data_IF_736398470058
#
_entry.id   IF_736398470058
#
_cell.length_a   1.000
_cell.length_b   1.000
_cell.length_c   1.000
_cell.angle_alpha   90.00
_cell.angle_beta   90.00
_cell.angle_gamma   90.00
#
_symmetry.space_group_name_H-M   'P 1'
#
loop_
_entity.id
_entity.type
_entity.pdbx_description
1 polymer ?
#
# COMPACT_ATOMS: atom_id res chain seq x y z
N UNK A 1 1.43 34.68 -9.32
CA UNK A 1 1.18 33.57 -8.55
C UNK A 1 0.04 33.46 -8.56
N UNK A 2 -0.58 32.60 -9.49
CA UNK A 2 -1.94 32.37 -9.35
C UNK A 2 -2.31 31.10 -7.82
N UNK A 3 -3.33 31.59 -6.96
CA UNK A 3 -3.77 31.17 -5.56
C UNK A 3 -4.55 29.95 -5.56
N UNK A 4 -4.20 28.62 -6.69
CA UNK A 4 -4.92 27.29 -7.06
C UNK A 4 -4.03 27.49 -7.74
N UNK A 5 -3.92 25.60 -8.35
CA UNK A 5 -3.80 24.85 -9.52
C UNK A 5 -5.09 24.31 -10.38
N UNK A 6 -6.65 24.84 -9.60
CA UNK A 6 -7.52 24.45 -9.50
C UNK A 6 -8.19 24.85 -11.68
N UNK A 7 -8.65 23.93 -12.12
CA UNK A 7 -9.01 24.25 -13.32
C UNK A 7 -10.79 24.70 -13.58
N UNK A 8 -11.22 24.19 -12.59
CA UNK A 8 -12.59 24.16 -11.55
C UNK A 8 -12.84 24.40 -10.33
N UNK A 9 -13.62 25.36 -9.51
CA UNK A 9 -13.87 25.37 -7.90
C UNK A 9 -15.39 25.88 -8.47
N UNK A 10 -16.26 24.80 -7.92
CA UNK A 10 -17.73 25.22 -7.73
C UNK A 10 -18.14 24.56 -6.15
N UNK A 11 -18.86 25.95 -6.11
CA UNK A 11 -19.40 25.76 -4.80
C UNK A 11 -21.61 25.75 -5.04
N UNK A 12 -22.36 24.50 -4.81
CA UNK A 12 -23.87 24.00 -4.85
C UNK A 12 -24.41 23.95 -3.53
N UNK A 13 -24.73 25.08 -3.06
CA UNK A 13 -25.66 25.03 -1.38
C UNK A 13 -27.37 25.61 -1.86
N UNK A 14 -28.06 24.59 -0.85
CA UNK A 14 -29.56 24.67 -0.91
C UNK A 14 -29.81 25.88 0.51
N UNK A 15 -30.71 26.74 -0.09
CA UNK A 15 -31.10 27.57 1.10
C UNK A 15 -32.92 27.54 1.02
N UNK A 16 -33.41 27.46 2.32
CA UNK A 16 -34.97 27.55 2.36
C UNK A 16 -35.16 29.40 2.47
N UNK A 17 -35.98 29.89 2.01
CA UNK A 17 -36.83 31.26 2.47
C UNK A 17 -38.11 30.74 3.41
N UNK A 18 -37.82 31.51 4.82
CA UNK A 18 -38.47 31.30 5.74
C UNK A 18 -39.88 32.50 5.78
N UNK A 19 -40.98 32.42 6.08
CA UNK A 19 -42.35 32.95 6.25
C UNK A 19 -42.30 34.16 6.90
N UNK A 20 -40.96 34.15 7.76
CA UNK A 20 -41.19 35.75 8.05
C UNK A 20 -40.12 36.70 6.84
N UNK A 21 -39.52 36.46 5.83
CA UNK A 21 -38.55 36.67 4.99
C UNK A 21 -36.79 36.31 5.07
N UNK A 22 -36.74 35.89 5.90
CA UNK A 22 -35.34 35.40 6.33
C UNK A 22 -35.03 33.82 5.83
N UNK A 23 -33.76 34.08 5.21
CA UNK A 23 -32.85 33.08 4.91
C UNK A 23 -32.16 32.40 5.77
N UNK A 24 -32.65 31.17 5.79
CA UNK A 24 -31.56 29.45 6.26
C UNK A 24 -30.93 28.87 5.12
N UNK A 25 -29.55 29.16 5.74
CA UNK A 25 -28.57 28.67 4.57
C UNK A 25 -27.95 27.02 5.15
N UNK A 26 -27.80 26.48 3.88
CA UNK A 26 -27.56 25.03 4.32
C UNK A 26 -26.23 25.14 4.49
N UNK A 27 -25.31 23.98 4.87
CA UNK A 27 -23.94 24.17 4.91
C UNK A 27 -23.23 25.05 3.90
N UNK A 28 -22.26 25.48 4.45
CA UNK A 28 -21.07 26.24 3.46
C UNK A 28 -19.36 25.81 3.72
N UNK A 29 -18.91 25.79 2.81
CA UNK A 29 -17.52 25.63 2.82
C UNK A 29 -17.00 26.76 3.88
N UNK A 30 -16.31 26.97 5.20
CA UNK A 30 -15.67 28.21 5.93
C UNK A 30 -13.67 28.08 5.45
N UNK A 31 -13.29 27.14 5.43
CA UNK A 31 -11.86 27.08 5.24
C UNK A 31 -11.90 25.10 4.64
N UNK A 32 -10.66 25.24 4.04
CA UNK A 32 -10.13 23.82 3.57
C UNK A 32 -8.65 24.08 3.77
N UNK A 33 -8.10 23.50 4.99
CA UNK A 33 -6.06 23.86 4.70
C UNK A 33 -5.79 22.23 4.33
N UNK A 34 -5.15 22.25 3.64
CA UNK A 34 -4.49 20.92 3.10
C UNK A 34 -3.03 20.87 3.81
N UNK A 35 -2.37 20.34 4.95
CA UNK A 35 -1.41 20.55 5.48
C UNK A 35 -0.14 20.62 4.43
N UNK A 36 0.97 21.05 5.45
CA UNK A 36 2.05 20.98 4.26
C UNK A 36 2.32 21.41 2.54
N UNK A 37 1.11 21.87 2.06
CA UNK A 37 1.72 22.83 1.12
C UNK A 37 2.31 23.39 1.08
N UNK A 38 2.95 24.02 -0.46
CA UNK A 38 3.95 24.64 -0.50
C UNK A 38 3.52 25.69 -1.20
N UNK A 39 4.44 27.31 -1.21
CA UNK A 39 3.64 28.17 -1.61
C UNK A 39 3.12 27.89 -3.88
N UNK A 40 3.23 26.99 -4.00
CA UNK A 40 3.38 26.96 -5.34
C UNK A 40 1.59 26.00 -5.57
N UNK A 41 1.34 25.31 -4.58
CA UNK A 41 0.21 24.25 -4.13
C UNK A 41 0.66 23.08 -4.10
N UNK A 42 2.19 22.58 -4.19
CA UNK A 42 2.15 21.45 -4.27
C UNK A 42 2.39 20.53 -3.20
N UNK A 43 2.80 19.53 -2.80
CA UNK A 43 2.60 18.78 -1.49
C UNK A 43 3.92 17.87 -1.73
N UNK A 44 4.68 17.79 -1.18
CA UNK A 44 6.43 17.09 -1.89
C UNK A 44 6.08 15.38 -0.97
N UNK A 45 4.95 15.16 -0.24
CA UNK A 45 4.72 13.60 0.07
C UNK A 45 3.53 12.93 -0.42
N UNK A 46 3.61 11.84 0.04
CA UNK A 46 2.20 11.03 -0.70
C UNK A 46 1.00 11.10 0.25
N UNK A 47 1.34 11.53 1.38
CA UNK A 47 0.22 11.53 2.18
C UNK A 47 -0.34 12.86 2.58
N UNK A 48 -1.51 12.84 2.17
CA UNK A 48 -2.34 14.12 2.23
C UNK A 48 -3.13 13.94 3.66
N UNK A 49 -3.41 15.23 4.01
CA UNK A 49 -3.61 15.79 5.49
C UNK A 49 -4.49 16.93 5.45
N UNK A 50 -6.05 16.94 5.46
CA UNK A 50 -6.21 17.98 5.29
C UNK A 50 -7.66 18.55 6.33
N UNK A 51 -7.45 19.56 6.98
CA UNK A 51 -8.22 20.07 8.11
C UNK A 51 -9.36 21.09 7.42
N UNK A 52 -10.84 20.97 7.50
CA UNK A 52 -11.76 21.52 7.22
C UNK A 52 -12.87 22.29 7.87
N UNK A 53 -13.08 23.04 7.22
CA UNK A 53 -14.81 23.56 8.56
C UNK A 53 -15.77 24.41 7.61
N UNK A 54 -17.15 23.96 8.23
CA UNK A 54 -18.40 24.03 7.71
C UNK A 54 -19.06 25.24 8.77
N UNK A 55 -19.17 26.24 8.15
CA UNK A 55 -20.48 27.22 8.48
C UNK A 55 -21.62 26.72 8.11
N UNK A 56 -22.44 26.50 9.11
CA UNK A 56 -23.95 25.73 9.18
C UNK A 56 -24.54 26.74 10.50
N UNK A 57 -26.18 26.50 10.02
CA UNK A 57 -27.37 27.16 10.73
C UNK A 57 -27.25 25.86 12.43
N UNK A 58 -27.39 24.42 11.83
CA UNK A 58 -27.93 23.52 12.17
C UNK A 58 -26.49 22.76 12.27
N UNK A 59 -27.05 21.23 12.84
CA UNK A 59 -26.23 20.36 12.95
C UNK A 59 -25.69 19.26 11.19
N UNK A 60 -24.61 18.80 11.76
CA UNK A 60 -24.31 18.27 10.19
C UNK A 60 -25.25 16.80 10.62
N UNK A 61 -25.79 16.63 9.90
CA UNK A 61 -26.39 15.14 9.24
C UNK A 61 -25.56 13.88 8.87
N UNK A 62 -25.25 14.30 7.39
CA UNK A 62 -24.43 13.94 6.84
C UNK A 62 -23.15 14.72 6.42
N UNK A 63 -22.02 13.95 6.07
CA UNK A 63 -20.57 14.34 5.65
C UNK A 63 -20.05 13.22 4.63
N UNK A 64 -19.18 13.76 3.53
CA UNK A 64 -18.90 13.27 2.91
C UNK A 64 -17.14 13.86 2.68
N UNK A 65 -16.19 13.23 2.15
CA UNK A 65 -15.20 13.64 1.57
C UNK A 65 -14.26 12.81 0.55
N UNK A 66 -14.53 13.12 -0.51
CA UNK A 66 -13.79 12.77 -1.79
C UNK A 66 -12.72 13.31 -2.27
N UNK A 67 -11.74 12.14 -3.06
CA UNK A 67 -10.82 12.58 -3.68
C UNK A 67 -10.95 12.01 -4.83
N UNK A 68 -10.09 12.57 -6.18
CA UNK A 68 -10.18 12.43 -7.50
C UNK A 68 -8.64 12.67 -7.95
N UNK A 69 -8.13 11.36 -8.43
CA UNK A 69 -6.47 11.55 -9.60
C UNK A 69 -6.50 12.04 -10.78
N UNK A 70 -7.70 11.53 -11.32
CA UNK A 70 -8.70 11.96 -12.86
C UNK A 70 -9.14 12.89 -13.49
N UNK A 71 -9.32 14.42 -12.55
CA UNK A 71 -9.30 15.61 -12.60
C UNK A 71 -11.16 15.64 -12.79
N UNK A 72 -12.01 14.15 -11.61
CA UNK A 72 -12.90 14.35 -11.28
C UNK A 72 -13.87 13.31 -12.29
N UNK A 73 -13.42 12.56 -12.74
CA UNK A 73 -14.17 11.38 -13.76
C UNK A 73 -14.32 10.24 -12.86
N UNK A 74 -13.33 10.20 -11.62
CA UNK A 74 -13.65 8.95 -10.74
C UNK A 74 -13.53 9.47 -9.07
N UNK A 75 -14.40 9.24 -8.27
CA UNK A 75 -14.08 9.82 -6.93
C UNK A 75 -14.00 8.82 -5.74
N UNK A 76 -12.90 8.59 -5.17
CA UNK A 76 -12.59 7.82 -3.73
C UNK A 76 -13.22 8.71 -2.33
N UNK A 77 -13.68 7.89 -1.55
CA UNK A 77 -14.21 8.92 -0.67
C UNK A 77 -12.87 8.31 0.70
N UNK A 78 -12.97 9.21 1.59
CA UNK A 78 -11.40 9.34 2.57
C UNK A 78 -12.66 9.43 3.95
N UNK A 79 -11.64 8.51 5.04
CA UNK A 79 -12.27 8.83 5.94
C UNK A 79 -12.57 9.85 6.38
N UNK A 80 -13.42 10.69 7.44
CA UNK A 80 -13.81 11.35 8.14
C UNK A 80 -13.65 11.08 9.42
N UNK A 81 -13.07 12.78 10.49
CA UNK A 81 -13.23 12.36 12.11
C UNK A 81 -13.71 13.93 12.36
N UNK A 82 -14.17 13.84 13.30
CA UNK A 82 -14.68 15.16 14.06
C UNK A 82 -13.34 16.32 14.62
N UNK A 83 -13.08 16.97 14.93
CA UNK A 83 -12.11 17.60 15.83
C UNK A 83 -12.77 18.42 16.64
N UNK A 84 -14.19 18.75 16.62
CA UNK A 84 -14.73 20.01 17.05
C UNK A 84 -15.94 20.58 16.34
N UNK A 85 -17.06 21.55 17.19
CA UNK A 85 -18.13 21.70 16.37
C UNK A 85 -17.84 22.47 14.84
N UNK A 86 -18.50 21.78 13.87
CA UNK A 86 -18.38 21.65 12.46
C UNK A 86 -16.92 21.47 11.66
N UNK A 87 -15.89 21.08 12.54
CA UNK A 87 -14.47 21.13 12.17
C UNK A 87 -14.39 19.98 11.88
N UNK A 88 -13.87 18.89 10.62
CA UNK A 88 -13.29 17.74 10.93
C UNK A 88 -12.29 17.48 9.66
N UNK A 89 -11.72 16.77 9.80
CA UNK A 89 -10.38 15.78 9.56
C UNK A 89 -10.54 14.86 8.64
N UNK A 90 -9.55 14.97 7.64
CA UNK A 90 -9.02 13.98 6.92
C UNK A 90 -7.70 13.29 6.09
N UNK A 91 -7.53 11.92 5.90
CA UNK A 91 -6.11 11.89 5.83
C UNK A 91 -6.06 10.81 4.94
N UNK A 92 -5.17 10.83 4.06
CA UNK A 92 -5.54 9.24 2.82
C UNK A 92 -4.03 10.09 1.98
N UNK A 93 -3.56 8.69 1.41
CA UNK A 93 -2.73 8.13 0.79
C UNK A 93 -2.53 8.64 -0.87
N UNK A 94 -2.13 9.48 -1.74
CA UNK A 94 -2.16 9.26 -3.22
C UNK A 94 -1.45 8.05 -3.74
N UNK A 95 -1.47 7.22 -4.53
CA UNK A 95 -0.41 6.42 -4.69
C UNK A 95 0.10 6.44 -6.58
N UNK A 96 1.19 6.17 -7.36
CA UNK A 96 1.53 6.42 -8.36
C UNK A 96 2.02 7.47 -8.17
N UNK A 97 2.89 8.48 -9.71
CA UNK A 97 3.53 9.56 -9.79
C UNK A 97 3.24 10.53 -9.33
N UNK A 98 3.93 11.75 -9.68
CA UNK A 98 3.31 13.34 -8.93
C UNK A 98 2.09 13.49 -9.85
N UNK A 99 1.22 13.86 -9.44
CA UNK A 99 0.01 13.69 -9.93
C UNK A 99 -1.17 15.03 -9.13
N UNK A 100 -2.10 15.64 -9.73
CA UNK A 100 -3.00 16.66 -9.37
C UNK A 100 -4.67 15.80 -8.46
N UNK A 101 -4.60 16.58 -7.62
CA UNK A 101 -5.58 15.93 -6.89
C UNK A 101 -7.27 16.93 -7.11
N UNK A 102 -7.66 16.33 -6.98
CA UNK A 102 -9.19 17.34 -7.08
C UNK A 102 -10.09 16.64 -5.75
N UNK A 103 -10.73 17.57 -5.17
CA UNK A 103 -11.66 17.51 -3.87
C UNK A 103 -12.83 17.41 -4.03
N UNK A 104 -14.11 16.69 -3.08
CA UNK A 104 -15.24 17.39 -3.24
C UNK A 104 -15.62 17.04 -1.71
N UNK A 105 -16.46 17.99 -0.86
CA UNK A 105 -17.12 17.75 0.19
C UNK A 105 -18.14 17.88 0.01
N UNK A 106 -19.19 17.33 0.60
CA UNK A 106 -20.57 17.17 0.51
C UNK A 106 -21.42 16.69 1.41
N UNK A 107 -22.13 17.44 2.02
CA UNK A 107 -22.60 17.74 3.57
C UNK A 107 -24.37 17.63 3.35
N UNK A 108 -25.16 17.55 4.39
CA UNK A 108 -26.68 17.61 4.44
C UNK A 108 -26.68 17.98 5.84
N UNK A 109 -27.49 18.76 6.24
CA UNK A 109 -27.74 18.86 7.62
C UNK A 109 -28.79 18.90 8.31
N UNK A 110 -29.70 18.96 9.59
CA UNK A 110 -30.56 18.35 10.19
C UNK A 110 -31.56 19.11 9.56
N UNK A 111 -31.65 19.87 9.03
CA UNK A 111 -33.29 20.43 8.27
C UNK A 111 -33.01 19.48 6.87
N UNK A 112 -32.09 18.63 6.38
CA UNK A 112 -32.55 18.33 5.10
C UNK A 112 -31.54 19.11 4.31
N UNK A 113 -31.12 20.39 4.11
CA UNK A 113 -30.38 21.26 3.40
C UNK A 113 -29.36 20.64 3.44
N UNK A 114 -28.62 20.83 1.60
CA UNK A 114 -27.27 19.81 1.23
C UNK A 114 -25.96 21.32 0.59
N UNK A 115 -25.46 20.70 0.57
CA UNK A 115 -24.05 21.55 0.15
C UNK A 115 -23.15 20.41 -0.74
N UNK A 116 -22.79 20.58 -2.00
CA UNK A 116 -21.20 19.89 -2.36
C UNK A 116 -20.79 21.33 -3.40
N UNK A 117 -19.08 21.09 -2.57
CA UNK A 117 -18.13 21.72 -2.96
C UNK A 117 -17.20 20.97 -4.04
N UNK A 118 -16.97 21.49 -5.00
CA UNK A 118 -16.11 20.45 -5.97
C UNK A 118 -14.76 21.29 -6.17
N UNK A 119 -13.65 20.72 -5.95
CA UNK A 119 -12.40 21.41 -6.77
C UNK A 119 -11.67 20.61 -7.92
N UNK A 120 -11.21 21.08 -8.73
CA UNK A 120 -10.72 19.91 -10.02
C UNK A 120 -9.16 20.86 -10.12
N UNK A 121 -8.35 19.48 -9.55
CA UNK A 121 -6.86 20.40 -10.06
C UNK A 121 -6.62 21.34 -8.35
N UNK A 122 -7.22 21.14 -7.39
CA UNK A 122 -6.72 22.16 -6.21
C UNK A 122 -5.59 21.98 -5.73
N UNK A 123 -5.06 20.81 -6.09
CA UNK A 123 -3.05 21.00 -5.61
C UNK A 123 -2.80 20.13 -6.35
N UNK A 124 -1.19 19.63 -6.12
CA UNK A 124 -0.53 18.76 -7.22
C UNK A 124 0.22 17.84 -5.64
N UNK A 125 0.32 16.33 -6.12
CA UNK A 125 1.13 15.69 -5.02
C UNK A 125 2.07 14.70 -5.43
N UNK A 126 3.22 14.64 -4.83
CA UNK A 126 4.15 13.60 -5.13
C UNK A 126 3.66 11.93 -4.07
N UNK A 127 3.10 10.98 -5.58
CA UNK A 127 2.58 10.03 -4.77
C UNK A 127 3.65 9.16 -4.67
N UNK A 128 2.79 8.34 -3.55
CA UNK A 128 3.61 6.71 -3.09
C UNK A 128 3.87 5.98 -4.66
N UNK A 129 4.96 5.68 -5.07
CA UNK A 129 5.23 5.12 -5.77
C UNK A 129 5.35 3.81 -5.67
N UNK A 130 4.15 2.97 -6.78
CA UNK A 130 3.74 1.83 -6.85
C UNK A 130 4.88 0.84 -7.68
N UNK A 131 4.49 -0.58 -7.64
CA UNK A 131 5.32 -1.48 -8.54
C UNK A 131 5.89 -1.04 -9.85
N UNK A 132 5.06 -0.28 -10.76
CA UNK A 132 4.89 0.11 -11.89
C UNK A 132 6.42 1.48 -11.82
N UNK A 133 6.79 1.28 -10.74
CA UNK A 133 8.13 2.32 -10.80
C UNK A 133 9.44 1.74 -10.24
N UNK A 134 9.08 -0.03 -9.88
CA UNK A 134 10.71 -0.54 -9.54
C UNK A 134 11.43 -0.14 -10.91
N UNK A 135 12.56 0.02 -9.90
CA UNK A 135 13.33 -0.22 -8.83
C UNK A 135 13.58 1.48 -8.20
N UNK A 136 13.04 1.90 -8.85
CA UNK A 136 12.92 3.65 -8.16
C UNK A 136 12.86 3.88 -6.65
N UNK A 137 11.82 3.20 -5.72
CA UNK A 137 11.79 3.39 -4.67
C UNK A 137 12.49 3.09 -3.12
N UNK A 138 13.48 1.87 -4.32
CA UNK A 138 14.73 1.30 -3.40
C UNK A 138 16.31 1.44 -3.95
N UNK A 139 15.93 3.23 -4.38
CA UNK A 139 17.07 3.57 -4.68
C UNK A 139 17.04 4.98 -4.47
N UNK A 140 18.72 5.61 -4.40
CA UNK A 140 18.47 7.59 -4.06
C UNK A 140 18.74 7.95 -5.46
N UNK A 141 18.78 9.39 -5.26
CA UNK A 141 18.71 10.58 -6.71
C UNK A 141 19.73 10.17 -7.27
N UNK A 142 20.96 9.76 -6.54
CA UNK A 142 22.32 9.36 -7.28
C UNK A 142 22.10 8.22 -8.17
N UNK A 143 21.35 6.89 -7.66
CA UNK A 143 20.84 5.87 -8.44
C UNK A 143 21.62 5.22 -7.89
N UNK A 144 22.06 5.18 -6.30
CA UNK A 144 22.53 3.93 -5.60
C UNK A 144 21.32 3.33 -4.71
N UNK A 145 21.89 2.25 -4.62
CA UNK A 145 20.71 1.12 -3.74
C UNK A 145 20.82 1.88 -2.44
N UNK A 146 19.15 1.67 -1.78
CA UNK A 146 18.96 2.59 -0.71
C UNK A 146 17.70 1.90 0.08
N UNK A 147 18.38 0.43 0.35
CA UNK A 147 17.58 -0.68 0.84
C UNK A 147 18.33 -1.62 1.22
N UNK A 148 17.73 -2.10 2.17
CA UNK A 148 18.24 -3.61 2.95
C UNK A 148 17.31 -4.45 2.78
N UNK A 149 17.49 -6.00 2.66
CA UNK A 149 16.69 -6.94 2.69
C UNK A 149 16.37 -7.40 4.30
N UNK A 150 15.41 -8.05 4.80
CA UNK A 150 14.58 -8.76 5.47
C UNK A 150 14.78 -9.80 5.56
N UNK A 151 14.92 -10.88 6.27
CA UNK A 151 15.37 -12.29 6.42
C UNK A 151 14.83 -13.09 7.90
N UNK A 152 14.08 -13.97 7.40
CA UNK A 152 13.08 -14.75 8.71
C UNK A 152 14.28 -15.77 9.25
N UNK A 153 13.87 -15.47 10.60
CA UNK A 153 15.15 -16.24 11.66
C UNK A 153 15.03 -17.65 11.07
N UNK A 154 15.83 -18.52 10.94
CA UNK A 154 15.75 -20.16 10.93
C UNK A 154 14.65 -20.85 12.42
N UNK A 155 15.09 -19.91 13.40
CA UNK A 155 14.43 -20.64 14.33
C UNK A 155 13.10 -20.16 14.74
N UNK A 156 12.10 -21.39 15.54
CA UNK A 156 10.45 -20.09 15.74
C UNK A 156 11.03 -19.03 16.49
N UNK A 157 10.04 -18.31 16.17
CA UNK A 157 9.46 -16.82 16.42
C UNK A 157 8.44 -16.43 15.86
N UNK A 158 8.60 -15.42 16.56
CA UNK A 158 7.13 -14.27 16.12
C UNK A 158 5.69 -14.84 16.92
N UNK A 159 4.71 -14.03 15.90
CA UNK A 159 3.29 -14.58 15.92
C UNK A 159 2.94 -16.05 15.79
N UNK A 160 3.67 -16.81 15.11
CA UNK A 160 3.18 -17.84 14.27
C UNK A 160 4.00 -19.11 15.03
N UNK A 161 5.17 -18.88 15.21
CA UNK A 161 6.42 -19.77 16.03
C UNK A 161 7.01 -20.50 14.71
N UNK A 162 7.23 -20.11 13.90
CA UNK A 162 7.84 -20.96 12.42
C UNK A 162 9.22 -20.64 12.15
N UNK A 163 10.32 -21.24 11.58
CA UNK A 163 11.59 -20.54 11.33
C UNK A 163 11.67 -20.60 9.87
N UNK A 164 11.96 -19.82 9.51
CA UNK A 164 12.51 -19.54 7.94
C UNK A 164 12.90 -20.60 7.02
N UNK A 165 12.85 -20.46 5.69
CA UNK A 165 13.51 -21.42 4.77
C UNK A 165 15.13 -20.87 3.95
N UNK A 166 15.56 -21.97 3.55
CA UNK A 166 17.04 -21.32 2.77
C UNK A 166 15.76 -20.89 1.44
N UNK A 167 15.09 -21.53 1.25
CA UNK A 167 14.29 -20.90 -0.07
C UNK A 167 14.36 -19.40 0.23
N UNK A 168 13.93 -18.75 1.36
CA UNK A 168 13.87 -17.14 1.40
C UNK A 168 15.15 -16.43 1.10
N UNK A 169 16.13 -17.08 1.47
CA UNK A 169 17.68 -16.38 1.57
C UNK A 169 17.89 -16.98 -0.38
N UNK A 170 17.91 -17.74 -1.22
CA UNK A 170 17.66 -17.83 -2.27
C UNK A 170 16.76 -16.93 -3.21
N UNK A 171 15.80 -16.76 -2.80
CA UNK A 171 15.27 -15.72 -3.29
C UNK A 171 15.51 -14.26 -3.25
N UNK A 172 15.80 -13.79 -2.23
CA UNK A 172 16.31 -12.35 -1.88
C UNK A 172 17.67 -12.28 -2.29
N UNK A 173 18.76 -13.53 -2.49
CA UNK A 173 19.97 -13.56 -4.20
C UNK A 173 19.37 -13.07 -4.91
N UNK A 174 18.84 -14.24 -5.81
CA UNK A 174 17.71 -13.82 -7.02
C UNK A 174 17.44 -12.05 -7.02
N UNK A 175 16.80 -11.62 -6.24
CA UNK A 175 16.37 -10.06 -6.31
C UNK A 175 17.85 -9.40 -6.39
N UNK A 176 18.71 -9.16 -5.20
CA UNK A 176 20.12 -8.80 -5.46
C UNK A 176 20.96 -8.76 -6.58
N UNK A 177 20.88 -10.32 -7.26
CA UNK A 177 21.48 -10.41 -8.49
C UNK A 177 20.87 -9.42 -9.96
N UNK A 178 19.76 -9.26 -9.60
CA UNK A 178 19.09 -8.29 -10.65
C UNK A 178 19.13 -6.73 -10.46
N UNK A 179 19.38 -6.70 -9.11
CA UNK A 179 19.04 -5.79 -8.73
C UNK A 179 21.15 -4.61 -9.21
N UNK A 180 21.78 -5.65 -9.50
CA UNK A 180 22.90 -5.01 -9.28
C UNK A 180 23.61 -4.66 -10.72
N UNK A 181 23.12 -4.98 -11.89
CA UNK A 181 23.77 -5.07 -13.07
C UNK A 181 23.93 -3.46 -13.49
N UNK A 182 23.10 -2.64 -13.16
CA UNK A 182 22.96 -1.32 -13.29
C UNK A 182 23.51 0.07 -11.97
N UNK A 183 24.48 -1.00 -10.84
CA UNK A 183 24.74 0.02 -9.71
C UNK A 183 26.45 0.24 -9.99
N UNK A 184 26.90 1.04 -8.84
CA UNK A 184 27.83 0.97 -8.56
C UNK A 184 28.66 -0.17 -8.11
N UNK A 185 29.90 -0.58 -8.15
CA UNK A 185 30.74 -1.57 -7.89
C UNK A 185 30.73 -1.51 -6.15
N UNK A 186 30.58 -0.23 -5.65
CA UNK A 186 30.55 0.03 -4.46
C UNK A 186 29.73 0.13 -3.38
N UNK A 187 28.14 -0.19 -4.08
CA UNK A 187 27.05 -0.69 -3.17
C UNK A 187 26.77 -2.02 -2.81
N UNK A 188 27.49 -2.40 -1.72
CA UNK A 188 26.93 -3.27 -1.09
C UNK A 188 25.61 -3.92 -1.02
N UNK A 189 25.12 -4.80 -0.96
CA UNK A 189 24.00 -5.25 -0.11
C UNK A 189 23.70 -5.23 1.24
N UNK A 190 23.35 -5.25 1.85
CA UNK A 190 23.04 -5.29 3.93
C UNK A 190 21.39 -5.96 3.69
N UNK A 191 21.33 -7.18 4.83
CA UNK A 191 20.67 -7.90 4.87
C UNK A 191 20.69 -8.07 6.74
N UNK A 192 19.56 -7.78 7.11
CA UNK A 192 19.25 -7.93 8.51
C UNK A 192 18.46 -8.90 9.19
N UNK A 193 18.54 -9.40 10.09
CA UNK A 193 17.54 -10.26 10.63
C UNK A 193 16.18 -9.98 11.04
N UNK A 194 14.56 -10.33 10.51
CA UNK A 194 13.68 -9.63 11.42
C UNK A 194 13.47 -9.67 12.31
N UNK A 195 14.23 -10.30 13.37
CA UNK A 195 13.95 -10.19 15.00
C UNK A 195 14.76 -9.16 15.42
N UNK A 196 15.79 -8.34 14.49
CA UNK A 196 16.84 -7.08 14.63
C UNK A 196 15.63 -6.29 14.77
N UNK A 197 14.94 -6.06 13.50
CA UNK A 197 14.03 -5.35 12.76
C UNK A 197 13.11 -5.00 13.66
N UNK A 198 12.21 -5.76 13.92
CA UNK A 198 10.88 -6.18 14.64
C UNK A 198 10.79 -6.62 15.86
N UNK A 199 10.22 -6.38 16.60
CA UNK A 199 9.83 -7.08 18.01
C UNK A 199 8.50 -7.33 18.08
N UNK A 200 8.61 -8.44 19.12
CA UNK A 200 6.73 -9.04 19.19
C UNK A 200 6.83 -9.34 20.46
N UNK A 201 6.04 -9.25 21.19
CA UNK A 201 5.08 -9.17 22.68
C UNK A 201 4.35 -11.08 22.76
N UNK A 202 5.22 -11.89 23.16
CA UNK A 202 4.03 -12.81 23.26
C UNK A 202 2.76 -13.02 24.22
N UNK A 203 2.92 -12.16 24.99
CA UNK A 203 2.19 -11.54 26.16
C UNK A 203 0.71 -11.02 25.83
N UNK A 204 0.75 -10.20 24.66
CA UNK A 204 -0.12 -8.77 24.17
C UNK A 204 -0.21 -9.26 22.69
N UNK A 205 0.21 -10.20 21.68
CA UNK A 205 0.31 -10.40 20.56
C UNK A 205 0.66 -9.19 19.78
N UNK A 206 1.29 -8.23 20.35
CA UNK A 206 1.17 -6.90 19.44
C UNK A 206 3.07 -7.02 19.00
N UNK A 207 3.60 -6.24 17.96
CA UNK A 207 4.23 -6.11 17.30
C UNK A 207 4.70 -4.82 16.94
N UNK A 208 6.22 -4.31 16.63
CA UNK A 208 6.46 -3.12 16.53
C UNK A 208 7.92 -3.12 15.71
N UNK A 209 8.24 -1.83 15.22
CA UNK A 209 9.27 -2.23 14.06
C UNK A 209 10.09 -1.41 15.24
N UNK A 210 11.80 -1.35 15.09
CA UNK A 210 12.68 -1.15 16.17
C UNK A 210 13.26 0.18 15.59
N UNK A 211 14.69 0.28 15.88
CA UNK A 211 15.27 1.47 15.22
C UNK A 211 14.68 2.08 14.39
N UNK A 212 14.31 3.41 13.74
CA UNK A 212 13.48 3.93 13.00
C UNK A 212 14.90 4.25 11.70
N UNK A 213 15.76 4.00 11.88
CA UNK A 213 17.29 4.23 11.03
C UNK A 213 17.38 3.48 9.59
N UNK A 214 16.74 2.49 9.58
CA UNK A 214 17.01 1.45 8.42
C UNK A 214 17.05 2.22 7.19
N UNK A 215 17.25 2.06 5.95
CA UNK A 215 16.75 1.97 4.62
C UNK A 215 15.70 1.95 4.34
N UNK A 216 15.14 2.24 2.92
CA UNK A 216 14.00 1.05 2.80
C UNK A 216 14.08 -0.56 2.92
N UNK A 217 13.11 -1.05 2.76
CA UNK A 217 13.41 -2.68 3.22
C UNK A 217 12.58 -3.55 2.12
N UNK A 218 13.52 -4.68 1.69
CA UNK A 218 12.37 -5.50 1.33
C UNK A 218 12.83 -7.15 2.05
N UNK A 219 11.69 -7.15 2.71
CA UNK A 219 10.92 -8.31 3.53
C UNK A 219 11.12 -10.02 2.59
N UNK A 220 11.82 -11.29 2.44
CA UNK A 220 11.73 -12.28 1.75
C UNK A 220 10.75 -13.08 2.65
N UNK A 221 10.02 -13.77 2.44
CA UNK A 221 9.05 -14.83 3.64
C UNK A 221 8.00 -13.99 3.69
N UNK A 222 6.95 -15.45 3.52
CA UNK A 222 5.96 -14.94 4.21
C UNK A 222 5.49 -14.34 5.74
N UNK A 223 4.11 -14.03 6.48
CA UNK A 223 4.31 -13.82 7.52
C UNK A 223 4.35 -15.06 8.51
N UNK A 224 4.14 -16.37 8.33
CA UNK A 224 4.24 -17.07 9.31
C UNK A 224 6.20 -17.32 9.29
N UNK A 225 7.03 -16.86 8.84
CA UNK A 225 7.83 -16.50 8.71
C UNK A 225 9.29 -15.49 8.82
N UNK A 226 8.25 -14.26 8.00
CA UNK A 226 9.12 -12.98 8.39
C UNK A 226 8.08 -12.05 9.26
N UNK A 227 8.59 -11.37 10.09
CA UNK A 227 7.88 -10.53 11.16
C UNK A 227 7.65 -9.09 10.53
N UNK A 228 8.32 -9.17 9.52
CA UNK A 228 8.21 -7.71 8.50
C UNK A 228 7.43 -7.91 7.57
N UNK A 229 7.14 -8.82 7.90
CA UNK A 229 5.85 -9.45 6.48
C UNK A 229 4.44 -9.13 7.63
N UNK A 230 4.71 -10.12 8.57
CA UNK A 230 3.00 -10.28 9.37
C UNK A 230 2.95 -8.99 10.84
N UNK A 231 4.07 -7.73 10.63
CA UNK A 231 3.98 -6.80 11.13
C UNK A 231 2.95 -6.46 10.43
N UNK A 232 3.29 -5.55 8.75
CA UNK A 232 2.33 -4.79 7.86
C UNK A 232 1.24 -5.79 6.94
N UNK A 233 0.90 -6.99 7.02
CA UNK A 233 0.21 -8.39 6.30
C UNK A 233 -1.48 -7.73 5.84
N UNK A 234 -1.55 -7.14 7.20
CA UNK A 234 -3.35 -6.86 7.19
C UNK A 234 -3.69 -5.59 6.61
N UNK A 235 -2.65 -4.49 6.07
CA UNK A 235 -3.07 -3.57 5.38
C UNK A 235 -2.37 -3.82 3.72
N UNK A 236 -1.84 -4.49 3.79
CA UNK A 236 -1.61 -4.82 2.13
C UNK A 236 -2.96 -5.01 1.62
N UNK A 237 -3.02 -4.51 0.14
CA UNK A 237 -4.14 -4.87 -0.92
C UNK A 237 -4.41 -6.37 -1.36
N UNK A 238 -3.67 -7.04 -1.15
CA UNK A 238 -3.32 -8.78 -0.85
C UNK A 238 -2.59 -8.90 0.30
N UNK A 239 -2.92 -10.31 1.17
CA UNK A 239 -2.67 -10.15 2.31
C UNK A 239 -2.94 -11.95 2.96
N UNK A 240 -2.02 -12.28 3.31
CA UNK A 240 -2.04 -14.02 3.88
C UNK A 240 -3.15 -13.65 4.98
N UNK A 241 -3.46 -14.50 5.06
CA UNK A 241 -4.86 -15.38 5.66
C UNK A 241 -4.73 -17.01 6.65
N UNK A 242 -4.90 -16.96 7.65
CA UNK A 242 -5.05 -18.38 8.23
C UNK A 242 -6.39 -18.60 9.11
N UNK A 243 -7.51 -18.54 8.30
CA UNK A 243 -8.72 -18.96 8.72
C UNK A 243 -8.75 -19.76 7.68
N UNK A 244 -9.18 -21.45 8.09
CA UNK A 244 -9.52 -22.90 7.10
C UNK A 244 -7.65 -23.28 7.25
N UNK A 245 -6.89 -22.62 7.02
CA UNK A 245 -5.65 -22.86 6.43
C UNK A 245 -4.72 -21.53 6.22
N UNK A 246 -3.37 -21.59 5.67
CA UNK A 246 -2.79 -20.42 4.95
C UNK A 246 -3.37 -20.34 3.77
N UNK A 247 -3.48 -19.19 3.17
CA UNK A 247 -4.44 -18.62 1.63
C UNK A 247 -3.82 -17.40 1.82
N UNK A 248 -4.17 -16.62 0.63
CA UNK A 248 -4.13 -15.46 -0.07
C UNK A 248 -5.40 -14.86 0.01
N UNK A 249 -6.12 -13.53 0.72
CA UNK A 249 -7.00 -12.74 0.69
C UNK A 249 -6.59 -11.66 -0.16
N UNK A 250 -8.06 -11.01 -1.04
CA UNK A 250 -7.28 -9.84 -1.80
C UNK A 250 -8.41 -8.89 -1.66
N UNK A 251 -8.10 -7.40 -1.58
CA UNK A 251 -9.25 -6.06 -1.28
C UNK A 251 -10.37 -6.32 -2.37
N UNK A 252 -10.32 -7.30 -3.68
CA UNK A 252 -11.18 -7.41 -4.62
C UNK A 252 -12.28 -8.18 -4.50
N UNK A 253 -11.94 -9.41 -3.56
CA UNK A 253 -12.38 -10.00 -2.73
C UNK A 253 -11.94 -11.95 -3.43
N UNK A 254 -11.30 -11.91 -3.98
CA UNK A 254 -10.37 -13.10 -4.35
C UNK A 254 -9.88 -13.86 -2.97
N UNK A 255 -9.95 -15.00 -3.00
CA UNK A 255 -8.98 -16.24 -2.13
C UNK A 255 -8.38 -17.06 -3.21
N UNK A 256 -6.70 -17.29 -2.15
CA UNK A 256 -5.84 -18.43 -3.56
C UNK A 256 -5.52 -19.20 -2.55
N UNK A 257 -4.98 -20.30 -2.69
CA UNK A 257 -4.95 -21.80 -1.88
C UNK A 257 -4.09 -22.71 -2.49
N UNK A 258 -3.31 -23.10 -1.95
CA UNK A 258 -2.32 -23.95 -1.94
C UNK A 258 -2.77 -25.20 -2.22
N UNK A 259 -2.07 -25.61 -3.37
CA UNK A 259 -2.80 -27.12 -3.96
C UNK A 259 -1.73 -28.16 -3.34
N UNK A 260 -1.81 -29.15 -3.01
CA UNK A 260 -1.18 -30.35 -2.28
C UNK A 260 -1.90 -31.47 -2.77
N UNK A 261 -0.80 -32.94 -3.21
CA UNK A 261 -0.97 -33.98 -3.83
C UNK A 261 -1.55 -35.20 -2.57
N UNK A 262 -2.16 -36.13 -3.21
CA UNK A 262 -1.99 -37.44 -1.97
C UNK A 262 -1.37 -37.74 -0.74
N UNK A 263 0.46 -37.14 -1.39
CA UNK A 263 1.38 -37.38 -0.53
C UNK A 263 2.06 -35.90 0.00
N UNK A 264 1.46 -35.08 -0.10
CA UNK A 264 1.39 -33.83 0.57
C UNK A 264 2.38 -32.56 -0.23
N UNK A 265 2.69 -32.88 -1.13
CA UNK A 265 3.72 -32.87 -1.69
C UNK A 265 3.22 -30.93 -2.88
N UNK A 266 3.28 -30.00 -3.32
CA UNK A 266 3.51 -29.03 -4.53
C UNK A 266 2.63 -29.20 -5.16
N UNK A 267 1.55 -29.31 -5.59
CA UNK A 267 0.84 -29.31 -6.95
C UNK A 267 0.66 -27.77 -7.69
N UNK A 268 0.25 -26.84 -6.61
CA UNK A 268 0.14 -25.63 -7.11
C UNK A 268 0.72 -24.59 -5.84
N UNK A 269 1.25 -23.33 -5.95
CA UNK A 269 1.33 -22.17 -4.94
C UNK A 269 1.15 -21.04 -5.21
N UNK A 270 1.08 -20.08 -4.23
CA UNK A 270 0.58 -18.79 -4.68
C UNK A 270 1.65 -17.86 -3.29
N UNK A 271 1.65 -16.74 -4.07
CA UNK A 271 2.73 -15.73 -3.35
C UNK A 271 2.11 -14.11 -3.95
N UNK A 272 3.27 -13.46 -2.98
CA UNK A 272 2.51 -12.08 -2.87
C UNK A 272 3.96 -11.29 -3.43
N UNK A 273 3.90 -10.33 -3.93
CA UNK A 273 4.71 -9.33 -4.32
C UNK A 273 3.82 -8.32 -3.57
N UNK A 274 4.13 -7.41 -2.57
CA UNK A 274 3.13 -6.18 -2.42
C UNK A 274 4.59 -5.23 -2.35
N UNK A 275 4.01 -3.46 -2.48
CA UNK A 275 4.60 -2.56 -2.15
C UNK A 275 3.84 -1.83 -1.01
N UNK A 276 4.22 -1.41 -0.13
CA UNK A 276 3.88 -0.26 1.23
C UNK A 276 4.38 1.01 1.05
N UNK A 277 3.76 1.91 1.62
CA UNK A 277 4.16 3.45 1.62
C UNK A 277 4.06 3.74 3.18
N UNK A 278 4.68 3.47 3.97
CA UNK A 278 4.67 3.77 5.48
C UNK A 278 5.06 5.82 5.55
N UNK A 279 3.79 6.20 6.14
CA UNK A 279 3.62 7.62 6.23
C UNK A 279 4.92 8.46 7.60
N UNK A 280 4.75 7.34 8.24
CA UNK A 280 5.20 8.05 9.78
C UNK A 280 6.60 8.26 9.46
N UNK A 281 7.13 6.98 8.48
CA UNK A 281 8.49 6.66 8.45
C UNK A 281 9.17 7.35 7.15
N UNK A 282 8.36 7.47 6.40
CA UNK A 282 8.38 7.99 4.87
C UNK A 282 9.13 6.98 4.24
N UNK A 283 9.06 5.93 4.39
CA UNK A 283 9.77 4.87 3.49
C UNK A 283 8.82 3.74 2.82
N UNK A 284 9.60 3.22 1.51
CA UNK A 284 9.23 2.37 1.18
C UNK A 284 9.46 0.71 1.55
N UNK A 285 8.46 -0.65 1.69
CA UNK A 285 8.69 -1.49 2.27
C UNK A 285 8.28 -2.46 1.13
N UNK A 286 8.81 -3.45 0.83
CA UNK A 286 8.45 -4.09 -0.33
C UNK A 286 8.40 -6.09 0.04
N UNK A 287 7.18 -6.43 0.18
CA UNK A 287 7.03 -7.61 0.98
C UNK A 287 6.78 -8.64 0.09
N UNK A 288 7.50 -9.64 0.24
CA UNK A 288 7.62 -10.96 -1.12
C UNK A 288 7.42 -12.12 -0.11
N UNK A 289 6.83 -12.73 -0.66
CA UNK A 289 6.43 -14.47 0.34
C UNK A 289 5.37 -15.34 -0.14
N UNK A 290 5.99 -16.61 -0.36
CA UNK A 290 4.48 -17.52 -0.55
C UNK A 290 3.56 -18.29 0.85
N UNK A 291 2.70 -19.11 0.45
CA UNK A 291 1.85 -19.86 1.02
C UNK A 291 3.38 -20.92 1.31
N UNK A 292 3.68 -21.61 0.73
CA UNK A 292 4.72 -22.14 0.67
C UNK A 292 6.23 -21.37 0.49
N UNK A 293 7.73 -22.45 0.73
CA UNK A 293 8.31 -22.22 0.01
C UNK A 293 8.82 -21.94 -1.65
N UNK A 294 8.20 -23.04 -2.11
CA UNK A 294 8.24 -22.69 -3.83
C UNK A 294 7.52 -21.07 -4.66
N UNK A 295 6.35 -20.76 -3.39
CA UNK A 295 5.38 -19.31 -3.95
C UNK A 295 6.76 -18.15 -3.44
N UNK A 296 7.31 -18.20 -2.02
CA UNK A 296 8.51 -17.32 -2.40
C UNK A 296 9.39 -16.74 -3.26
N UNK A 297 10.15 -18.29 -3.76
CA UNK A 297 11.11 -18.46 -4.90
C UNK A 297 10.42 -17.94 -6.17
N UNK A 298 9.18 -18.25 -6.63
CA UNK A 298 8.57 -18.15 -7.65
C UNK A 298 8.21 -17.04 -7.99
N UNK A 299 7.85 -15.43 -6.71
CA UNK A 299 7.81 -14.37 -7.25
C UNK A 299 8.96 -13.55 -7.03
N UNK A 300 10.02 -14.12 -6.16
CA UNK A 300 11.35 -13.83 -6.59
C UNK A 300 12.21 -13.96 -7.70
N UNK A 301 12.22 -14.78 -8.33
CA UNK A 301 11.61 -15.50 -9.88
C UNK A 301 11.59 -14.14 -10.73
N UNK A 302 10.10 -13.96 -10.41
CA UNK A 302 9.71 -12.90 -11.56
C UNK A 302 10.12 -11.58 -11.68
N UNK A 303 10.36 -11.28 -10.36
CA UNK A 303 11.35 -9.70 -10.03
C UNK A 303 12.64 -10.02 -10.61
N UNK A 304 13.56 -11.08 -10.61
CA UNK A 304 14.64 -11.67 -11.33
C UNK A 304 14.57 -11.72 -12.83
N UNK A 305 13.76 -12.48 -13.13
CA UNK A 305 13.95 -12.31 -14.53
C UNK A 305 13.49 -11.29 -15.32
N UNK A 306 13.19 -10.03 -14.72
CA UNK A 306 13.08 -8.74 -15.34
C UNK A 306 11.22 -8.83 -16.02
N UNK A 307 10.14 -8.92 -15.69
CA UNK A 307 8.91 -8.98 -15.81
C UNK A 307 9.01 -7.59 -15.34
N UNK A 308 7.39 -7.14 -16.02
CA UNK A 308 6.48 -5.74 -15.42
C UNK A 308 6.53 -6.32 -14.63
N UNK A 309 6.38 -5.35 -12.99
CA UNK A 309 5.90 -5.21 -11.78
C UNK A 309 4.98 -4.01 -11.65
N UNK A 310 3.71 -4.50 -11.78
CA UNK A 310 2.43 -3.26 -11.21
C UNK A 310 1.83 -3.06 -10.55
N UNK A 311 1.31 -1.89 -10.30
CA UNK A 311 0.16 -1.63 -8.88
C UNK A 311 0.46 -1.84 -7.42
N UNK A 312 -0.28 -2.06 -6.60
CA UNK A 312 0.13 -1.69 -5.09
C UNK A 312 0.89 -3.38 -4.38
N UNK A 313 -0.20 -4.28 -5.54
CA UNK A 313 0.04 -5.81 -5.07
C UNK A 313 0.08 -6.50 -6.25
N UNK A 314 0.33 -7.58 -6.67
CA UNK A 314 0.46 -8.74 -7.12
C UNK A 314 0.45 -10.48 -6.61
N UNK A 315 -0.95 -10.72 -7.33
CA UNK A 315 -0.78 -12.39 -7.15
C UNK A 315 -0.06 -13.31 -7.77
N UNK A 316 1.39 -13.67 -7.72
CA UNK A 316 2.04 -14.73 -8.50
C UNK A 316 1.43 -16.12 -8.26
N UNK A 317 1.23 -16.83 -8.89
CA UNK A 317 0.54 -18.57 -9.17
C UNK A 317 2.04 -18.90 -9.66
N UNK A 318 2.45 -20.18 -9.09
CA UNK A 318 3.24 -21.22 -10.06
C UNK A 318 2.38 -22.70 -9.70
N UNK A 319 2.94 -23.54 -10.96
CA UNK A 319 2.07 -24.51 -11.24
C UNK A 319 3.39 -25.50 -11.86
N UNK A 320 3.25 -26.54 -11.89
CA UNK A 320 4.13 -27.74 -12.75
C UNK A 320 4.24 -27.13 -14.17
N UNK A 321 5.37 -26.65 -14.84
CA UNK A 321 5.67 -26.67 -16.10
C UNK A 321 6.23 -27.41 -16.82
N UNK A 322 6.34 -28.30 -16.09
CA UNK A 322 7.16 -29.57 -16.86
C UNK A 322 6.62 -30.87 -17.49
N UNK A 323 5.64 -31.35 -16.42
CA UNK A 323 4.74 -32.82 -16.91
C UNK A 323 4.59 -33.54 -15.71
N UNK A 324 5.92 -34.03 -14.45
CA UNK A 324 6.04 -34.61 -13.41
C UNK A 324 5.18 -34.40 -12.32
N UNK A 325 4.00 -33.53 -12.34
CA UNK A 325 2.56 -33.14 -11.25
C UNK A 325 3.29 -32.17 -10.16
N UNK A 326 4.44 -31.93 -9.69
CA UNK A 326 4.66 -31.12 -8.59
C UNK A 326 5.42 -30.04 -8.98
N UNK A 327 5.30 -29.54 -7.97
CA UNK A 327 5.74 -28.03 -7.87
C UNK A 327 7.24 -28.14 -7.76
N UNK A 328 8.57 -28.11 -7.85
CA UNK A 328 9.45 -28.21 -6.85
C UNK A 328 10.81 -27.28 -6.52
N UNK A 329 11.16 -26.87 -6.14
CA UNK A 329 12.60 -25.68 -5.49
C UNK A 329 13.79 -26.06 -6.75
N UNK A 330 13.62 -27.01 -7.36
CA UNK A 330 14.62 -27.71 -8.36
C UNK A 330 14.54 -27.02 -9.44
N UNK A 331 13.35 -27.60 -9.86
CA UNK A 331 12.61 -27.03 -11.29
C UNK A 331 12.93 -25.66 -11.19
N UNK A 332 12.31 -24.65 -10.02
CA UNK A 332 11.78 -23.51 -10.06
C UNK A 332 13.34 -22.64 -10.48
N UNK A 333 14.01 -23.02 -9.51
CA UNK A 333 15.61 -22.37 -10.09
C UNK A 333 15.81 -22.67 -11.86
N UNK A 334 16.27 -23.87 -12.05
CA UNK A 334 16.30 -23.85 -13.48
C UNK A 334 14.86 -23.70 -14.55
N UNK A 335 13.90 -22.90 -14.34
CA UNK A 335 13.06 -22.37 -14.73
C UNK A 335 12.00 -23.18 -16.00
N UNK A 336 11.98 -24.71 -14.73
CA UNK A 336 11.40 -25.88 -15.59
C UNK A 336 9.78 -25.61 -15.05
N UNK A 337 8.95 -24.56 -13.92
CA UNK A 337 8.18 -24.86 -13.57
C UNK A 337 7.12 -23.26 -14.32
N UNK A 338 5.88 -23.35 -14.42
CA UNK A 338 5.15 -22.30 -14.74
C UNK A 338 4.99 -21.31 -13.66
N UNK A 339 5.25 -20.08 -14.12
CA UNK A 339 5.21 -18.98 -13.35
C UNK A 339 4.23 -17.96 -13.54
N UNK A 340 3.12 -17.14 -13.26
CA UNK A 340 2.10 -16.29 -13.68
C UNK A 340 2.14 -15.67 -13.10
N UNK A 341 1.45 -14.00 -13.49
CA UNK A 341 0.16 -13.01 -12.80
C UNK A 341 -1.07 -13.36 -12.54
N UNK A 342 -1.66 -13.78 -11.78
CA UNK A 342 -3.37 -14.11 -11.72
C UNK A 342 -4.00 -12.49 -11.78
N UNK A 343 -3.42 -12.38 -10.76
CA UNK A 343 -4.49 -10.42 -9.67
C UNK A 343 -2.82 -9.61 -9.54
N UNK A 344 -3.69 -8.15 -10.40
CA UNK A 344 -2.92 -7.06 -10.14
C UNK A 344 -3.92 -6.18 -9.29
N UNK A 345 -3.46 -5.55 -8.22
CA UNK A 345 -4.33 -4.88 -7.17
C UNK A 345 -3.81 -3.34 -7.50
N UNK A 346 -4.27 -2.29 -7.48
CA UNK A 346 -3.56 -1.06 -8.27
C UNK A 346 -4.02 0.41 -7.04
#
# INVERSE_FOLDING_TARGET
ADRSLSTNTSLVYEFQLNSDGTVTSGPLIENIDVKDLTLNSTLDKPTVNIIFRLYNESDIQHLTFEYSTNDGETWTQAPINTIDQNTYSTSFTIYGAQQYVSLRINATDSNGLKMSATTIKGFFVKGALTLDYFPQPFLKDDGTINFAFVLGATWPHGRHNYGASVADIIGSTLIALRMRPNQPIQSSFISYHDTDVVGYNPSTGNMWIGDTAYPTLISVGGPGVNMLFDYYNNILPAYFSKEGGWHIETTTGNEYWRELDEYGRTVEDYAIIAIHYDAETSRYFMLIGGIGAEGSVAASKYIADFNSLEGRAMVIKVSDGNGDGIVTFWNLIHGLEKIEVIEIIR
#
